data_IF_292894249898
#
_entry.id   IF_292894249898
#
_cell.length_a   1.000
_cell.length_b   1.000
_cell.length_c   1.000
_cell.angle_alpha   90.00
_cell.angle_beta   90.00
_cell.angle_gamma   90.00
#
_symmetry.space_group_name_H-M   'P 1'
#
loop_
_entity.id
_entity.type
_entity.pdbx_description
1 polymer ?
#
# COMPACT_ATOMS: atom_id res chain seq x y z
N UNK A 1 -18.71 -23.32 -8.72
CA UNK A 1 -17.89 -23.70 -7.17
C UNK A 1 -16.18 -23.45 -7.89
N UNK A 2 -16.02 -24.13 -8.45
CA UNK A 2 -14.08 -23.74 -9.03
C UNK A 2 -14.29 -22.51 -9.28
N UNK A 3 -14.91 -21.78 -10.01
CA UNK A 3 -15.06 -20.17 -10.59
C UNK A 3 -14.91 -19.97 -8.60
N UNK A 4 -15.84 -19.58 -7.96
CA UNK A 4 -15.65 -18.95 -7.07
C UNK A 4 -14.36 -19.08 -6.24
N UNK A 5 -13.77 -19.97 -5.96
CA UNK A 5 -12.62 -20.43 -5.93
C UNK A 5 -11.34 -20.44 -6.10
N UNK A 6 -11.52 -19.90 -7.58
CA UNK A 6 -10.76 -18.98 -8.05
C UNK A 6 -10.70 -17.44 -7.67
N UNK A 7 -11.84 -17.06 -7.73
CA UNK A 7 -11.78 -15.25 -7.44
C UNK A 7 -11.23 -15.31 -6.33
N UNK A 8 -11.72 -16.18 -5.48
CA UNK A 8 -11.14 -15.47 -3.48
C UNK A 8 -10.00 -16.19 -4.05
N UNK A 9 -8.71 -16.75 -4.55
CA UNK A 9 -8.07 -16.50 -4.71
C UNK A 9 -7.03 -15.73 -5.12
N UNK A 10 -7.79 -15.07 -6.23
CA UNK A 10 -7.37 -13.95 -7.25
C UNK A 10 -7.49 -12.75 -6.34
N UNK A 11 -8.48 -12.74 -5.19
CA UNK A 11 -8.81 -11.84 -4.26
C UNK A 11 -7.59 -11.31 -3.40
N UNK A 12 -7.32 -12.64 -2.91
CA UNK A 12 -6.23 -12.77 -1.70
C UNK A 12 -4.85 -12.45 -2.24
N UNK A 13 -4.80 -12.94 -3.12
CA UNK A 13 -3.50 -12.81 -4.25
C UNK A 13 -3.14 -11.22 -4.22
N UNK A 14 -4.26 -10.72 -5.18
CA UNK A 14 -4.28 -9.37 -5.07
C UNK A 14 -3.90 -8.23 -3.83
N UNK A 15 -4.27 -8.60 -2.92
CA UNK A 15 -4.41 -7.93 -1.86
C UNK A 15 -3.02 -8.31 -0.99
N UNK A 16 -2.43 -9.13 -1.11
CA UNK A 16 -1.41 -9.91 -0.57
C UNK A 16 0.24 -8.70 -1.53
N UNK A 17 -0.69 -8.58 -2.92
CA UNK A 17 0.18 -7.91 -3.92
C UNK A 17 0.63 -6.41 -3.34
N UNK A 18 -1.00 -6.32 -3.16
CA UNK A 18 -1.07 -4.97 -2.62
C UNK A 18 -0.22 -4.03 -1.46
N UNK A 19 -0.45 -4.78 -0.65
CA UNK A 19 0.19 -4.77 0.64
C UNK A 19 1.94 -4.95 0.25
N UNK A 20 1.94 -5.78 0.02
CA UNK A 20 3.94 -5.67 -0.37
C UNK A 20 4.35 -4.65 -1.29
N UNK A 21 3.17 -4.13 -2.23
CA UNK A 21 3.92 -2.92 -2.98
C UNK A 21 3.92 -1.66 -1.90
N UNK A 22 2.65 -1.59 -1.36
CA UNK A 22 2.73 -0.36 -0.38
C UNK A 22 3.87 -0.62 0.43
N UNK A 23 3.90 -1.02 0.90
CA UNK A 23 5.24 -1.27 2.39
C UNK A 23 6.95 -0.88 1.18
N UNK A 24 6.71 -1.53 -0.24
CA UNK A 24 7.94 -1.23 -1.37
C UNK A 24 7.82 0.44 -1.18
N UNK A 25 6.64 0.89 -1.65
CA UNK A 25 6.62 2.10 -1.35
C UNK A 25 6.97 3.32 -0.84
N UNK A 26 6.19 2.56 0.45
CA UNK A 26 6.87 3.58 1.80
C UNK A 26 8.31 3.39 2.24
N UNK A 27 8.72 2.54 1.95
CA UNK A 27 10.44 2.04 1.64
C UNK A 27 11.14 3.01 0.72
N UNK A 28 10.43 3.07 -0.31
CA UNK A 28 11.33 4.04 -1.47
C UNK A 28 11.49 5.14 -1.04
N UNK A 29 9.90 5.75 -0.32
CA UNK A 29 10.03 7.41 -0.06
C UNK A 29 10.72 7.82 1.44
N UNK A 30 11.07 6.66 2.03
CA UNK A 30 12.00 7.16 3.05
C UNK A 30 13.34 7.24 3.00
N UNK A 31 13.72 6.49 1.89
CA UNK A 31 15.23 6.50 1.31
C UNK A 31 15.20 7.65 0.59
N UNK A 32 14.29 8.55 -0.32
CA UNK A 32 14.01 9.42 -0.89
C UNK A 32 14.19 10.27 -0.06
N UNK A 33 13.58 10.22 0.96
CA UNK A 33 14.04 11.60 2.12
C UNK A 33 15.21 11.33 2.71
N UNK A 34 15.80 10.50 3.29
CA UNK A 34 16.81 10.46 3.70
C UNK A 34 18.10 10.73 2.75
N UNK A 35 18.05 10.98 1.16
CA UNK A 35 18.90 10.91 0.50
C UNK A 35 18.53 12.53 0.14
N UNK A 36 17.21 13.07 0.76
CA UNK A 36 17.59 14.49 0.50
C UNK A 36 17.69 15.30 1.41
N UNK A 37 17.33 14.38 3.33
CA UNK A 37 18.50 15.27 4.14
C UNK A 37 19.93 15.22 3.81
N UNK A 38 20.17 13.98 3.53
CA UNK A 38 21.72 13.94 2.95
C UNK A 38 22.92 15.09 2.28
N UNK A 39 21.74 15.22 1.13
CA UNK A 39 22.27 16.40 -0.03
C UNK A 39 22.12 17.70 0.47
N UNK A 40 21.29 17.86 1.37
CA UNK A 40 20.83 19.36 1.84
C UNK A 40 21.46 19.36 3.13
N UNK A 41 22.06 18.64 4.09
CA UNK A 41 22.69 19.37 4.82
C UNK A 41 23.07 19.97 4.89
N UNK A 42 23.59 20.67 6.34
CA UNK A 42 24.40 21.53 6.64
C UNK A 42 26.25 21.31 6.26
N UNK A 43 26.68 22.26 5.16
CA UNK A 43 28.35 21.66 4.80
C UNK A 43 28.61 20.22 3.97
N UNK A 44 26.94 20.15 3.23
CA UNK A 44 26.70 19.12 2.39
C UNK A 44 26.91 19.66 0.67
N UNK A 45 27.11 20.85 1.08
CA UNK A 45 27.43 21.70 -0.96
C UNK A 45 25.96 21.68 -1.12
N UNK A 46 24.75 21.71 -0.88
CA UNK A 46 23.54 22.30 -1.41
C UNK A 46 22.92 22.79 -0.64
N UNK A 47 23.18 24.25 0.27
CA UNK A 47 22.46 24.74 1.26
C UNK A 47 22.19 26.60 0.91
N UNK A 48 21.13 26.84 -0.84
CA UNK A 48 20.87 27.59 -0.53
C UNK A 48 19.25 27.83 -1.07
N UNK A 49 18.75 28.97 -1.35
CA UNK A 49 17.37 29.13 -1.76
C UNK A 49 16.66 27.71 -2.37
N UNK A 50 17.17 27.67 -3.49
CA UNK A 50 16.89 26.48 -4.47
C UNK A 50 16.56 24.97 -3.57
N UNK A 51 17.78 24.86 -2.54
CA UNK A 51 17.33 23.54 -1.44
C UNK A 51 16.41 23.61 -1.04
N UNK A 52 15.99 24.98 -0.18
CA UNK A 52 15.03 24.97 0.37
C UNK A 52 13.85 24.77 -0.18
N UNK A 53 13.37 25.24 -1.21
CA UNK A 53 12.70 24.82 -2.46
C UNK A 53 12.15 23.58 -2.30
N UNK A 54 13.32 22.83 -2.90
CA UNK A 54 13.59 21.19 -3.32
C UNK A 54 13.06 20.37 -2.02
N UNK A 55 13.17 20.91 -0.86
CA UNK A 55 12.85 19.94 0.98
C UNK A 55 11.30 20.50 0.88
N UNK A 56 10.81 21.58 0.81
CA UNK A 56 9.62 21.66 0.68
C UNK A 56 8.53 20.76 -0.05
N UNK A 57 9.28 20.37 -1.67
CA UNK A 57 8.57 19.93 -2.88
C UNK A 57 8.63 18.31 -2.13
N UNK A 58 9.58 17.27 -1.72
CA UNK A 58 10.12 16.65 -0.95
C UNK A 58 8.93 16.36 0.15
N UNK A 59 9.21 17.04 1.21
CA UNK A 59 8.05 17.05 1.98
C UNK A 59 6.52 16.61 1.38
N UNK A 60 6.28 17.73 0.68
CA UNK A 60 4.92 17.44 0.09
C UNK A 60 4.94 16.11 -0.80
N UNK A 61 5.58 15.55 -1.73
CA UNK A 61 5.75 14.28 -2.00
C UNK A 61 5.76 13.22 -0.97
N UNK A 62 6.44 13.02 -0.10
CA UNK A 62 6.19 12.18 1.07
C UNK A 62 4.38 12.13 1.68
N UNK A 63 4.45 13.46 2.13
CA UNK A 63 2.37 13.38 2.47
C UNK A 63 1.98 13.02 1.41
N UNK A 64 1.86 13.28 0.12
CA UNK A 64 1.17 12.61 -0.99
C UNK A 64 1.58 10.82 -0.81
N UNK A 65 2.54 10.53 -0.75
CA UNK A 65 3.03 9.03 -1.07
C UNK A 65 2.83 8.26 0.36
N UNK A 66 2.59 9.12 1.59
CA UNK A 66 1.78 8.38 2.24
C UNK A 66 0.18 8.10 2.29
N UNK A 67 -0.30 9.22 1.67
CA UNK A 67 -1.68 9.10 1.86
C UNK A 67 -2.18 8.26 0.38
N UNK A 68 -1.25 7.67 -0.43
CA UNK A 68 -1.69 6.59 -2.03
C UNK A 68 -1.29 5.66 -1.10
N UNK A 69 -0.48 5.13 -0.27
CA UNK A 69 0.00 3.81 0.64
C UNK A 69 -1.14 3.65 1.45
N UNK A 70 -1.64 4.59 2.24
CA UNK A 70 -2.90 4.23 3.08
C UNK A 70 -4.25 3.66 2.28
N UNK A 71 -4.39 4.69 0.85
CA UNK A 71 -5.61 3.77 0.22
C UNK A 71 -5.37 3.07 0.08
N UNK A 72 -3.87 2.27 -0.48
CA UNK A 72 -3.96 0.94 -1.04
C UNK A 72 -3.85 -0.45 -0.13
N UNK A 73 -3.63 0.26 1.43
CA UNK A 73 -3.91 -0.45 2.52
C UNK A 73 -5.64 -0.99 2.66
N UNK A 74 -6.17 0.51 2.48
CA UNK A 74 -7.56 0.28 2.60
C UNK A 74 -7.99 -0.58 1.45
N UNK A 75 -7.26 -0.39 0.54
CA UNK A 75 -8.27 -1.70 -0.86
C UNK A 75 -8.28 -2.78 -0.66
N UNK A 76 -6.60 -3.27 -0.18
CA UNK A 76 -5.98 -4.33 0.27
C UNK A 76 -6.47 -5.15 1.29
N UNK A 77 -7.47 -4.11 2.57
CA UNK A 77 -7.55 -4.84 3.61
C UNK A 77 -9.54 -5.44 2.90
N UNK A 78 -9.77 -4.06 2.18
CA UNK A 78 -11.59 -4.60 1.86
C UNK A 78 -10.97 -5.47 0.83
N UNK A 79 -10.18 -6.14 -0.01
CA UNK A 79 -10.24 -7.05 -0.84
C UNK A 79 -10.21 -8.73 0.03
N UNK A 80 -9.38 -8.66 1.43
CA UNK A 80 -9.22 -9.78 2.12
C UNK A 80 -10.69 -9.85 2.95
N UNK A 81 -11.31 -8.34 3.49
CA UNK A 81 -12.69 -8.78 3.64
C UNK A 81 -13.69 -9.51 2.72
N UNK A 82 -13.70 -8.84 1.23
CA UNK A 82 -14.75 -9.14 0.31
C UNK A 82 -14.60 -10.93 0.12
N UNK A 83 -13.48 -11.21 0.10
CA UNK A 83 -13.03 -12.52 -0.07
C UNK A 83 -13.53 -13.71 1.57
N UNK A 84 -13.27 -13.07 2.62
CA UNK A 84 -13.57 -13.28 3.69
C UNK A 84 -14.92 -13.90 3.70
N UNK A 85 -15.99 -12.86 2.94
CA UNK A 85 -17.30 -12.63 2.88
C UNK A 85 -18.11 -13.84 2.33
N UNK A 86 -17.27 -13.88 1.20
CA UNK A 86 -17.34 -15.00 0.18
C UNK A 86 -17.01 -16.27 0.76
N UNK A 87 -16.15 -16.54 1.31
CA UNK A 87 -15.62 -17.90 2.16
C UNK A 87 -16.86 -18.36 3.15
N UNK A 88 -17.64 -17.24 3.58
CA UNK A 88 -18.31 -17.28 4.97
C UNK A 88 -19.79 -18.26 4.24
N UNK A 89 -20.05 -17.13 3.44
CA UNK A 89 -21.14 -17.05 2.69
C UNK A 89 -21.11 -19.13 1.67
N UNK A 90 -20.20 -19.37 1.19
CA UNK A 90 -20.10 -20.46 0.66
C UNK A 90 -20.53 -21.59 2.07
N UNK A 91 -19.57 -21.49 2.76
CA UNK A 91 -19.43 -22.61 3.96
C UNK A 91 -20.82 -22.25 4.42
N UNK A 92 -21.85 -21.47 4.79
CA UNK A 92 -23.12 -21.18 5.36
C UNK A 92 -24.09 -21.76 4.19
N UNK A 93 -23.71 -22.12 3.01
CA UNK A 93 -24.49 -22.64 2.03
C UNK A 93 -24.14 -23.87 1.83
N UNK A 94 -23.20 -24.35 2.12
CA UNK A 94 -22.90 -26.10 2.41
C UNK A 94 -23.31 -26.64 3.23
N UNK A 95 -23.44 -25.89 4.59
CA UNK A 95 -24.31 -26.14 5.81
C UNK A 95 -25.72 -26.64 5.41
N UNK A 96 -25.88 -25.32 4.77
CA UNK A 96 -27.47 -25.57 4.78
C UNK A 96 -28.00 -26.70 3.73
N UNK A 97 -27.29 -26.80 2.65
CA UNK A 97 -27.82 -28.11 1.87
C UNK A 97 -27.33 -29.06 2.51
N UNK A 98 -26.76 -29.47 3.62
CA UNK A 98 -26.37 -30.88 4.15
C UNK A 98 -27.78 -31.13 4.54
N UNK A 99 -28.55 -30.07 5.18
CA UNK A 99 -29.40 -29.87 5.78
C UNK A 99 -30.75 -30.71 5.29
#
# INVERSE_FOLDING_TARGET
MAEFTVTISSMNEAASTMATQSEEFRTALQELMQATEDLTAKGAGWDDEASVIFKEKIVELKSWGDNMSQIIDEYSSALNTAAETYVNADEEAARNFKR
#
